data_IF_931777284517
#
_entry.id   IF_931777284517
#
_cell.length_a   1.000
_cell.length_b   1.000
_cell.length_c   1.000
_cell.angle_alpha   90.00
_cell.angle_beta   90.00
_cell.angle_gamma   90.00
#
_symmetry.space_group_name_H-M   'P 1'
#
loop_
_entity.id
_entity.type
_entity.pdbx_description
1 polymer ?
#
# COMPACT_ATOMS: atom_id res chain seq x y z
N UNK A 1 33.15 -9.23 -17.28
CA UNK A 1 32.56 -8.27 -16.72
C UNK A 1 31.50 -7.87 -17.60
N UNK A 2 29.95 -8.22 -17.76
CA UNK A 2 29.25 -8.05 -18.71
C UNK A 2 28.99 -6.60 -18.70
N UNK A 3 28.42 -5.69 -19.98
CA UNK A 3 28.05 -4.44 -19.95
C UNK A 3 26.70 -3.91 -19.69
N UNK A 4 25.87 -4.61 -18.84
CA UNK A 4 24.72 -4.74 -18.55
C UNK A 4 24.14 -3.99 -17.34
N UNK A 5 25.56 -4.07 -15.97
CA UNK A 5 25.15 -3.61 -14.85
C UNK A 5 25.28 -2.26 -14.44
N UNK A 6 25.52 -1.14 -15.47
CA UNK A 6 25.67 0.40 -15.34
C UNK A 6 23.72 0.48 -15.70
N UNK A 7 23.14 0.00 -15.99
CA UNK A 7 21.53 0.20 -16.31
C UNK A 7 20.65 -0.29 -15.29
N UNK A 8 21.01 -0.79 -14.23
CA UNK A 8 20.43 -1.49 -13.12
C UNK A 8 20.37 -0.08 -12.20
N UNK A 9 19.10 0.24 -11.68
CA UNK A 9 19.05 0.98 -10.65
C UNK A 9 19.49 0.73 -9.65
N UNK A 10 19.59 0.92 -8.10
CA UNK A 10 20.19 0.66 -6.77
C UNK A 10 18.94 -0.56 -6.12
N UNK A 11 19.52 -1.06 -5.46
CA UNK A 11 18.83 -2.04 -4.73
C UNK A 11 18.05 -0.93 -3.53
N UNK A 12 16.92 -1.27 -3.47
CA UNK A 12 16.24 -0.30 -2.77
C UNK A 12 15.43 -1.36 -1.51
N UNK A 13 15.12 -1.14 -0.56
CA UNK A 13 14.49 -1.84 0.72
C UNK A 13 13.43 -1.48 1.10
N UNK A 14 12.16 -2.02 0.97
CA UNK A 14 10.49 -1.99 1.71
C UNK A 14 10.73 -1.60 2.72
N UNK A 15 10.06 -0.96 3.62
CA UNK A 15 9.33 -0.54 4.97
C UNK A 15 8.61 -2.09 5.67
N UNK A 16 8.69 -2.28 7.14
CA UNK A 16 7.94 -3.10 7.70
C UNK A 16 6.39 -2.98 7.49
N UNK A 17 5.34 -3.65 7.94
CA UNK A 17 4.02 -2.97 7.84
C UNK A 17 3.94 -2.48 8.76
N UNK A 18 2.93 -1.47 9.08
CA UNK A 18 1.85 -0.76 9.83
C UNK A 18 0.79 -1.11 10.07
N UNK A 19 0.95 -1.85 10.80
CA UNK A 19 -0.79 -3.17 11.57
C UNK A 19 -0.09 -3.61 13.07
N UNK A 20 -1.81 -3.37 13.24
CA UNK A 20 -2.03 -4.34 14.12
C UNK A 20 -2.99 -5.19 14.75
N UNK A 21 -3.17 -5.83 15.81
CA UNK A 21 -4.08 -7.13 15.75
C UNK A 21 -5.79 -6.53 15.65
N UNK A 22 -6.20 -5.52 15.45
CA UNK A 22 -7.47 -5.09 15.50
C UNK A 22 -7.25 -4.32 13.84
N UNK A 23 -6.47 -4.63 12.86
CA UNK A 23 -6.49 -4.34 11.21
C UNK A 23 -7.58 -5.42 10.70
N UNK A 24 -8.05 -5.02 9.81
CA UNK A 24 -9.11 -5.49 9.23
C UNK A 24 -8.58 -5.29 7.60
N UNK A 25 -8.09 -4.12 7.32
CA UNK A 25 -8.46 -3.49 5.99
C UNK A 25 -6.37 -3.33 6.00
N UNK A 26 -6.13 -4.20 4.87
CA UNK A 26 -4.72 -3.86 4.35
C UNK A 26 -4.92 -3.20 3.20
N UNK A 27 -3.94 -1.70 3.17
CA UNK A 27 -3.75 -1.33 1.90
C UNK A 27 -2.27 -1.33 1.53
N UNK A 28 -2.21 -1.89 0.63
CA UNK A 28 -0.89 -2.34 -0.77
C UNK A 28 -0.69 -1.46 -1.71
N UNK A 29 0.83 -0.69 -1.36
CA UNK A 29 1.48 -0.14 -2.28
C UNK A 29 2.34 -1.27 -3.39
N UNK A 30 3.00 -0.71 -4.18
CA UNK A 30 4.17 -2.04 -4.98
C UNK A 30 5.28 -2.01 -4.27
N UNK A 31 5.94 -0.99 -4.16
CA UNK A 31 7.43 -0.09 -3.46
C UNK A 31 7.42 1.07 -2.96
N UNK A 32 7.82 1.46 -1.98
CA UNK A 32 7.93 2.56 -2.00
C UNK A 32 8.46 3.59 -3.05
N UNK A 33 8.07 5.03 -3.45
CA UNK A 33 8.84 5.57 -4.23
C UNK A 33 9.92 6.36 -3.57
N UNK A 34 10.74 7.03 -4.09
CA UNK A 34 12.15 7.64 -3.43
C UNK A 34 12.14 8.23 -2.74
N UNK A 35 10.99 9.51 -2.91
CA UNK A 35 10.73 10.52 -1.35
C UNK A 35 10.24 9.53 -0.79
N UNK A 36 9.17 8.94 -0.51
CA UNK A 36 9.04 7.73 0.43
C UNK A 36 10.40 7.42 1.16
N UNK A 37 11.22 6.34 0.67
CA UNK A 37 12.85 5.64 1.13
C UNK A 37 13.26 6.76 1.44
N UNK A 38 13.47 8.29 1.41
CA UNK A 38 14.06 9.28 1.96
C UNK A 38 13.64 9.64 2.72
N UNK A 39 12.58 9.90 3.18
CA UNK A 39 11.86 10.31 4.75
C UNK A 39 11.25 8.99 5.66
N UNK A 40 11.70 8.26 5.03
CA UNK A 40 11.23 6.54 5.45
C UNK A 40 9.67 6.49 6.18
N UNK A 41 8.94 7.22 5.00
CA UNK A 41 7.58 7.08 5.47
C UNK A 41 6.90 6.18 4.20
N UNK A 42 5.92 5.96 4.52
CA UNK A 42 4.42 5.76 3.61
C UNK A 42 4.14 6.93 3.28
N UNK A 43 3.94 6.67 1.71
CA UNK A 43 3.29 7.37 1.29
C UNK A 43 4.04 9.46 1.22
N UNK A 44 4.97 9.14 1.55
CA UNK A 44 5.51 10.76 2.14
C UNK A 44 5.73 11.56 1.33
N UNK A 45 5.37 11.49 -0.06
CA UNK A 45 6.33 12.49 -1.21
C UNK A 45 4.81 13.65 -0.80
N UNK A 46 5.19 14.71 -0.65
CA UNK A 46 4.20 15.79 -0.79
C UNK A 46 3.13 16.07 -1.24
N UNK A 47 3.00 15.39 -2.56
CA UNK A 47 1.90 15.58 -3.75
C UNK A 47 1.43 14.20 -3.74
N UNK A 48 1.64 13.18 -2.57
CA UNK A 48 0.50 12.14 -2.84
C UNK A 48 -0.60 12.23 -1.87
N UNK A 49 -1.69 11.52 -2.66
CA UNK A 49 -2.73 11.89 -2.02
C UNK A 49 -3.31 11.11 -0.86
N UNK A 50 -2.48 10.08 -0.86
CA UNK A 50 -2.38 8.70 0.07
C UNK A 50 -3.64 9.19 1.27
N UNK A 51 -2.96 10.27 1.89
CA UNK A 51 -3.14 10.41 3.42
C UNK A 51 -4.32 11.34 3.41
N UNK A 52 -4.63 12.78 2.47
CA UNK A 52 -5.44 13.27 2.45
C UNK A 52 -7.11 12.31 1.72
N UNK A 53 -6.82 11.39 0.64
CA UNK A 53 -8.03 10.29 0.68
C UNK A 53 -8.36 9.73 2.23
N UNK A 54 -7.42 8.81 2.63
CA UNK A 54 -7.70 8.17 3.76
C UNK A 54 -8.44 8.68 4.75
N UNK A 55 -8.25 10.17 5.57
CA UNK A 55 -8.25 11.09 6.46
C UNK A 55 -10.24 11.23 5.66
N UNK A 56 -10.04 11.96 4.24
CA UNK A 56 -11.46 12.41 3.89
C UNK A 56 -12.49 11.56 3.98
N UNK A 57 -12.03 10.35 3.84
CA UNK A 57 -13.06 8.86 3.46
C UNK A 57 -13.80 8.49 4.66
N UNK A 58 -12.37 8.25 5.61
CA UNK A 58 -12.89 7.80 6.93
C UNK A 58 -13.61 8.67 8.38
N UNK A 59 -13.13 10.26 8.27
CA UNK A 59 -13.18 10.77 9.13
C UNK A 59 -13.44 12.56 8.60
N UNK A 60 -13.64 12.52 7.18
CA UNK A 60 -14.10 13.51 6.76
C UNK A 60 -12.90 14.62 6.70
N UNK A 61 -11.91 14.66 7.60
CA UNK A 61 -10.95 15.31 8.02
C UNK A 61 -9.76 15.69 7.25
N UNK A 62 -8.50 16.49 6.91
CA UNK A 62 -7.52 16.55 6.71
C UNK A 62 -6.45 15.76 7.75
N UNK A 63 -5.06 15.69 6.86
CA UNK A 63 -3.98 14.45 7.66
C UNK A 63 -3.41 15.44 8.36
N UNK A 64 -3.12 14.46 9.74
CA UNK A 64 -2.29 15.14 10.69
C UNK A 64 -1.08 15.94 10.66
N UNK A 65 -0.21 16.58 11.02
CA UNK A 65 1.39 17.22 10.11
C UNK A 65 2.31 16.19 10.55
N UNK A 66 1.94 15.57 11.39
CA UNK A 66 3.27 14.31 12.20
C UNK A 66 2.85 13.05 11.37
N UNK A 67 3.63 12.27 11.17
CA UNK A 67 3.84 11.34 10.84
C UNK A 67 3.43 10.09 11.32
N UNK A 68 3.31 10.08 12.59
CA UNK A 68 3.08 8.98 13.37
C UNK A 68 1.51 9.30 13.98
N UNK A 69 1.33 10.55 13.98
CA UNK A 69 -0.19 11.09 13.97
C UNK A 69 -1.33 10.13 13.07
N UNK A 70 -0.52 10.36 11.79
CA UNK A 70 -1.07 10.29 10.62
C UNK A 70 -1.37 7.69 10.45
N UNK A 71 -0.14 7.62 11.03
CA UNK A 71 -0.10 5.81 11.07
C UNK A 71 -1.03 5.49 12.07
N UNK A 72 -0.97 6.47 13.77
CA UNK A 72 -1.81 6.17 14.57
C UNK A 72 -3.68 6.20 13.87
N UNK A 73 -3.39 7.55 12.83
CA UNK A 73 -5.05 7.62 12.59
C UNK A 73 -5.33 6.12 12.31
N UNK A 74 -4.40 5.81 10.86
CA UNK A 74 -4.88 4.49 10.22
C UNK A 74 -5.25 3.11 10.93
N UNK A 75 -4.53 2.86 12.47
CA UNK A 75 -4.17 1.87 13.05
C UNK A 75 -5.61 2.09 13.85
N UNK A 76 -6.10 3.22 14.15
CA UNK A 76 -7.33 3.14 15.01
C UNK A 76 -8.64 3.13 14.15
N UNK A 77 -8.48 3.01 12.89
CA UNK A 77 -9.44 2.81 12.17
C UNK A 77 -9.32 1.70 11.60
N UNK A 78 -8.52 0.72 11.82
CA UNK A 78 -8.32 -1.02 11.57
C UNK A 78 -7.41 -0.86 9.93
N UNK A 79 -6.98 0.24 9.82
CA UNK A 79 -6.15 -0.01 8.48
C UNK A 79 -4.73 -0.36 8.59
N UNK A 80 -4.15 -1.38 8.25
CA UNK A 80 -2.85 -1.83 7.93
C UNK A 80 -2.13 -0.82 6.66
N UNK A 81 -1.12 -1.01 6.87
CA UNK A 81 -0.38 -0.52 5.62
C UNK A 81 1.11 -1.22 5.02
N UNK A 82 1.33 -1.44 3.89
CA UNK A 82 2.46 -2.19 3.35
C UNK A 82 2.98 -2.21 2.03
N UNK A 83 3.67 -2.93 1.83
CA UNK A 83 4.08 -3.04 -0.10
C UNK A 83 4.17 -4.18 -0.58
N UNK A 84 3.74 -4.94 -1.71
CA UNK A 84 3.67 -6.22 -1.73
C UNK A 84 5.59 -6.40 -1.68
N UNK A 85 6.30 -5.62 -2.51
CA UNK A 85 8.18 -6.08 -2.31
C UNK A 85 8.46 -5.47 -1.05
N UNK A 86 9.34 -6.26 -0.59
CA UNK A 86 10.51 -6.14 0.43
C UNK A 86 11.36 -5.56 -0.36
N UNK A 87 11.66 -5.76 -1.73
CA UNK A 87 13.27 -5.16 -2.35
C UNK A 87 13.29 -5.25 -3.62
N UNK A 88 13.63 -4.62 -4.51
CA UNK A 88 13.67 -4.80 -5.81
C UNK A 88 14.96 -3.85 -6.08
N UNK A 89 15.45 -3.86 -7.32
CA UNK A 89 16.38 -3.18 -8.38
C UNK A 89 15.19 -2.29 -9.10
N UNK A 90 15.64 -1.09 -8.80
CA UNK A 90 14.52 0.30 -9.67
C UNK A 90 15.28 1.73 -9.29
N UNK A 91 15.53 1.77 -10.89
CA UNK A 91 15.98 3.54 -11.43
C UNK A 91 14.98 4.56 -11.03
N UNK A 92 14.70 5.38 -10.38
CA UNK A 92 13.38 6.44 -10.16
C UNK A 92 12.33 5.89 -9.50
N UNK A 93 11.23 6.28 -9.54
CA UNK A 93 10.23 6.13 -9.11
C UNK A 93 8.88 5.01 -9.41
N UNK A 94 9.30 5.14 -11.01
CA UNK A 94 8.34 4.21 -11.62
C UNK A 94 8.44 2.83 -11.45
N UNK A 95 6.97 2.32 -11.61
CA UNK A 95 6.64 0.98 -11.34
C UNK A 95 7.67 -0.12 -12.54
N UNK A 96 7.48 0.61 -13.57
CA UNK A 96 7.56 -0.34 -14.83
C UNK A 96 9.42 -0.34 -14.99
N UNK A 97 10.06 0.32 -14.07
CA UNK A 97 11.30 0.15 -14.22
C UNK A 97 11.91 -0.75 -12.47
N UNK A 98 11.06 -1.33 -12.30
CA UNK A 98 11.41 -2.75 -10.86
C UNK A 98 11.91 -3.81 -11.88
N UNK A 99 13.10 -4.26 -11.49
CA UNK A 99 13.32 -5.29 -11.66
C UNK A 99 14.16 -5.87 -10.42
N UNK A 100 14.52 -7.53 -10.48
CA UNK A 100 14.57 -8.51 -9.53
C UNK A 100 13.51 -8.39 -8.18
N UNK A 101 12.50 -8.23 -8.41
CA UNK A 101 11.73 -7.98 -7.40
C UNK A 101 11.11 -9.36 -6.41
N UNK A 102 11.61 -8.88 -5.00
CA UNK A 102 11.28 -10.04 -4.29
C UNK A 102 10.10 -9.28 -3.38
N UNK A 103 9.06 -10.37 -2.90
CA UNK A 103 7.48 -9.91 -2.36
C UNK A 103 8.38 -10.33 -0.91
N UNK A 104 7.58 -9.32 -0.28
CA UNK A 104 7.11 -9.34 1.22
C UNK A 104 6.41 -10.84 2.08
N UNK A 105 6.58 -11.45 2.99
CA UNK A 105 6.30 -12.90 3.34
C UNK A 105 4.84 -12.47 4.08
N UNK A 106 3.98 -12.51 3.13
CA UNK A 106 2.40 -12.61 3.60
C UNK A 106 2.02 -13.54 4.09
N UNK A 107 2.71 -14.75 3.68
CA UNK A 107 2.11 -16.01 4.81
C UNK A 107 2.52 -15.74 6.30
N UNK A 108 3.46 -15.54 6.68
CA UNK A 108 3.85 -14.98 8.23
C UNK A 108 2.81 -14.12 8.53
N UNK A 109 3.09 -12.36 7.65
CA UNK A 109 2.65 -12.07 8.26
C UNK A 109 0.26 -12.41 8.12
N UNK A 110 -0.16 -12.52 7.14
CA UNK A 110 -1.41 -13.50 7.38
C UNK A 110 -1.93 -14.05 8.75
N UNK A 111 -0.49 -14.94 8.63
CA UNK A 111 -0.68 -15.21 10.48
C UNK A 111 -0.74 -14.92 11.29
N UNK A 112 -0.06 -13.62 11.13
CA UNK A 112 0.13 -12.83 12.52
C UNK A 112 -1.18 -11.75 12.51
N UNK A 113 -1.52 -11.20 11.48
CA UNK A 113 -2.89 -10.59 11.52
C UNK A 113 -4.07 -11.41 10.98
N UNK A 114 -4.67 -12.17 11.55
CA UNK A 114 -5.59 -13.54 10.76
C UNK A 114 -7.19 -12.38 10.55
N UNK A 115 -7.30 -11.18 11.00
CA UNK A 115 -8.24 -10.49 11.48
C UNK A 115 -8.56 -9.83 9.70
N UNK A 116 -7.21 -9.48 9.23
CA UNK A 116 -7.46 -8.44 7.75
C UNK A 116 -7.58 -9.83 6.71
N UNK A 117 -8.65 -9.33 6.64
CA UNK A 117 -9.78 -9.73 5.24
C UNK A 117 -9.77 -9.40 4.18
N UNK A 118 -9.99 -7.71 4.30
CA UNK A 118 -10.56 -6.73 2.51
C UNK A 118 -8.85 -6.31 2.59
N UNK A 119 -8.54 -6.70 1.41
CA UNK A 119 -7.05 -6.28 0.65
C UNK A 119 -7.03 -5.17 -0.48
N UNK A 120 -6.50 -3.81 -0.41
CA UNK A 120 -7.00 -2.85 -1.43
C UNK A 120 -5.42 -2.20 -2.12
N UNK A 121 -5.75 -3.01 -3.26
CA UNK A 121 -4.48 -2.85 -3.89
C UNK A 121 -4.48 -1.20 -4.53
N UNK A 122 -3.53 -0.45 -3.82
CA UNK A 122 -2.80 1.07 -4.24
C UNK A 122 -2.51 1.07 -5.40
N UNK A 123 -3.31 0.62 -6.94
CA UNK A 123 -2.63 0.96 -8.07
C UNK A 123 -2.50 -0.78 -8.62
N UNK A 124 -2.88 -0.61 -9.96
CA UNK A 124 -2.56 -2.21 -11.03
C UNK A 124 -0.97 -2.33 -10.80
N UNK A 125 0.15 -1.68 -10.27
CA UNK A 125 0.91 -2.12 -9.94
C UNK A 125 1.25 -3.14 -8.72
N UNK A 126 0.74 -3.11 -7.89
CA UNK A 126 0.51 -3.70 -6.33
C UNK A 126 0.06 -4.46 -7.16
N UNK A 127 -1.43 -4.44 -7.58
CA UNK A 127 -2.03 -6.20 -7.65
C UNK A 127 -1.49 -6.65 -8.91
N UNK A 128 -0.52 -6.32 -9.77
CA UNK A 128 0.16 -7.15 -10.65
C UNK A 128 1.22 -7.89 -9.88
N UNK A 129 1.86 -7.61 -8.88
CA UNK A 129 2.93 -8.13 -8.33
C UNK A 129 2.69 -8.78 -7.37
N UNK A 130 1.66 -8.69 -6.86
CA UNK A 130 0.78 -9.82 -5.21
C UNK A 130 0.57 -11.04 -6.63
N UNK A 131 -0.63 -10.72 -6.92
CA UNK A 131 -0.56 -12.08 -8.34
C UNK A 131 0.34 -12.75 -8.66
N UNK A 132 1.50 -12.22 -9.22
CA UNK A 132 2.40 -13.02 -9.72
C UNK A 132 3.51 -13.70 -8.44
N UNK A 133 4.08 -12.91 -7.47
CA UNK A 133 4.97 -12.99 -6.63
C UNK A 133 4.30 -13.47 -5.12
N UNK A 134 3.02 -13.22 -4.46
CA UNK A 134 2.20 -13.30 -3.44
C UNK A 134 1.22 -14.85 -3.27
N UNK A 135 0.23 -14.19 -4.13
CA UNK A 135 -0.42 -15.25 -4.43
C UNK A 135 0.31 -16.72 -4.65
N UNK A 136 0.85 -16.94 -5.33
CA UNK A 136 1.18 -18.66 -5.54
C UNK A 136 2.07 -19.50 -4.45
N UNK A 137 1.92 -18.11 -3.69
CA UNK A 137 2.85 -18.89 -2.67
C UNK A 137 2.10 -19.30 -1.25
N UNK A 138 1.07 -18.80 -1.12
CA UNK A 138 -0.19 -19.02 0.12
C UNK A 138 -0.27 -20.21 0.39
N UNK A 139 -0.73 -20.43 1.58
CA UNK A 139 -0.63 -21.88 1.79
C UNK A 139 -2.19 -22.34 1.65
N UNK A 140 -2.97 -21.29 2.26
CA UNK A 140 -4.77 -21.15 2.60
C UNK A 140 -5.42 -20.28 1.24
N UNK A 141 -6.44 -20.36 0.87
CA UNK A 141 -7.65 -19.75 0.60
C UNK A 141 -8.43 -19.43 1.81
N UNK A 142 -7.87 -18.11 2.48
CA UNK A 142 -8.63 -17.54 3.46
C UNK A 142 -9.85 -16.81 3.59
N UNK A 143 -10.25 -16.77 2.12
CA UNK A 143 -12.05 -15.61 1.71
C UNK A 143 -11.22 -14.16 1.88
N UNK A 144 -9.99 -13.99 1.56
CA UNK A 144 -9.72 -12.65 1.43
C UNK A 144 -10.35 -11.61 0.37
N UNK A 145 -10.90 -10.52 0.19
CA UNK A 145 -10.89 -9.90 -0.41
C UNK A 145 -10.34 -9.07 -1.37
N UNK A 146 -10.57 -8.94 -2.23
CA UNK A 146 -8.92 -8.25 -2.87
C UNK A 146 -9.96 -6.76 -4.10
N UNK A 147 -9.59 -5.18 -3.69
CA UNK A 147 -10.15 -4.76 -4.18
C UNK A 147 -9.29 -3.56 -5.40
N UNK A 148 -9.13 -2.85 -6.00
CA UNK A 148 -8.31 -2.82 -6.94
C UNK A 148 -8.61 -1.04 -7.15
N UNK A 149 -7.85 -0.15 -6.34
CA UNK A 149 -7.73 1.54 -5.96
C UNK A 149 -7.06 2.05 -7.18
N UNK A 150 -7.26 3.38 -7.97
CA UNK A 150 -6.54 3.90 -8.45
C UNK A 150 -5.46 4.24 -7.65
N UNK A 151 -3.87 3.95 -8.42
CA UNK A 151 -2.99 5.17 -7.27
C UNK A 151 -3.04 6.40 -6.80
N UNK A 152 -2.94 6.84 -5.16
CA UNK A 152 -2.63 7.60 -4.57
C UNK A 152 -1.87 8.63 -5.23
N UNK A 153 -0.94 8.16 -6.07
CA UNK A 153 0.34 8.71 -6.76
C UNK A 153 -0.10 10.00 -7.47
N UNK A 154 1.20 11.15 -7.46
CA UNK A 154 0.69 12.17 -8.76
C UNK A 154 1.10 11.54 -9.87
N UNK A 155 1.27 10.35 -9.98
CA UNK A 155 1.76 10.22 -11.41
C UNK A 155 0.83 9.49 -12.53
N UNK A 156 -0.20 9.98 -11.97
CA UNK A 156 -1.63 10.06 -12.72
C UNK A 156 -2.54 10.84 -12.75
N UNK A 157 -3.01 11.67 -14.31
CA UNK A 157 -3.58 12.91 -13.85
C UNK A 157 -5.04 13.13 -12.75
N UNK A 158 -5.49 11.90 -12.74
CA UNK A 158 -6.40 11.88 -11.60
C UNK A 158 -6.74 13.41 -10.47
N UNK A 159 -7.93 14.01 -10.91
CA UNK A 159 -7.61 14.76 -8.89
C UNK A 159 -8.21 14.47 -7.95
N UNK A 160 -8.09 15.24 -6.84
CA UNK A 160 -8.27 14.42 -5.69
C UNK A 160 -9.86 13.87 -6.15
N UNK A 161 -10.84 14.93 -6.53
CA UNK A 161 -11.70 14.86 -6.06
C UNK A 161 -12.51 13.25 -6.85
N UNK A 162 -11.60 12.99 -7.98
CA UNK A 162 -11.60 11.85 -8.68
C UNK A 162 -11.60 10.62 -8.38
N UNK A 163 -10.43 10.68 -7.30
CA UNK A 163 -9.74 9.64 -6.55
C UNK A 163 -10.63 9.23 -5.31
N UNK A 164 -11.49 10.48 -4.33
CA UNK A 164 -12.42 10.43 -3.57
C UNK A 164 -13.55 9.53 -4.14
N UNK A 165 -14.25 9.58 -4.93
CA UNK A 165 -15.26 8.59 -6.29
C UNK A 165 -14.38 7.41 -6.13
N UNK A 166 -13.37 7.05 -6.74
CA UNK A 166 -13.07 5.74 -6.95
C UNK A 166 -12.41 4.79 -5.52
N UNK A 167 -12.23 5.48 -4.52
CA UNK A 167 -11.81 5.00 -3.37
C UNK A 167 -12.95 5.19 -2.40
N UNK A 168 -13.87 5.20 -2.92
CA UNK A 168 -15.45 4.82 -1.77
C UNK A 168 -15.55 3.54 -1.58
N UNK A 169 -15.23 2.40 -2.45
CA UNK A 169 -15.14 1.28 -2.07
C UNK A 169 -14.54 1.10 -0.24
N UNK A 170 -13.05 1.77 -0.10
CA UNK A 170 -12.65 1.60 1.01
C UNK A 170 -13.92 2.21 1.98
N UNK A 171 -14.11 3.18 1.64
CA UNK A 171 -15.59 3.94 2.78
C UNK A 171 -16.44 2.43 3.23
N UNK A 172 -17.12 2.03 2.15
CA UNK A 172 -18.26 1.15 2.28
C UNK A 172 -17.85 -0.02 3.20
N UNK A 173 -16.52 -0.40 2.75
CA UNK A 173 -15.81 -1.70 3.63
C UNK A 173 -15.71 -1.11 4.89
N UNK A 174 -15.36 -0.37 5.45
CA UNK A 174 -14.78 0.35 6.47
C UNK A 174 -16.15 0.15 7.30
N UNK A 175 -17.04 1.02 6.73
CA UNK A 175 -18.75 1.48 7.49
C UNK A 175 -19.04 0.03 7.78
N UNK A 176 -19.39 -1.05 7.03
CA UNK A 176 -19.89 -2.73 7.13
C UNK A 176 -19.16 -3.44 7.69
N UNK A 177 -17.89 -3.37 8.54
CA UNK A 177 -17.18 -4.47 9.21
C UNK A 177 -17.15 -4.03 10.51
N UNK A 178 -16.63 -2.24 10.59
CA UNK A 178 -16.79 -1.66 12.45
C UNK A 178 -18.03 -1.87 13.01
N UNK A 179 -19.23 -2.07 12.95
CA UNK A 179 -20.69 -2.71 12.99
C UNK A 179 -21.43 -1.38 13.34
N UNK A 180 -21.06 -0.31 12.32
CA UNK A 180 -22.25 0.47 12.18
C UNK A 180 -23.11 0.63 11.07
N UNK A 181 -23.36 -0.97 11.12
CA UNK A 181 -24.74 -0.75 10.29
C UNK A 181 -26.41 -1.73 11.53
#
# INVERSE_FOLDING_TARGET
MREDDHQLGPLLTGFLPIADEGCRILILGSMPGEASLEVRQYYGHPRNHFWRLLYALLDGGEPEPSYEARTRFALSRGVALWDVLRACVRKGSLDTAIRRPEANDFEHFYQRYPQIRFIFFNGSASEQLYRRHVKPLLRKDTGRLYTLLPSSSPARALSLSAKLEAWQPLRHTWLSDDGYG
#
